data_IF_329828563245
#
_entry.id   IF_329828563245
#
_cell.length_a   1.000
_cell.length_b   1.000
_cell.length_c   1.000
_cell.angle_alpha   90.00
_cell.angle_beta   90.00
_cell.angle_gamma   90.00
#
_symmetry.space_group_name_H-M   'P 1'
#
loop_
_entity.id
_entity.type
_entity.pdbx_description
1 polymer ?
#
# COMPACT_ATOMS: atom_id res chain seq x y z
N UNK A 1 0.86 -17.10 4.51
CA UNK A 1 0.14 -18.67 4.50
C UNK A 1 -0.29 -19.52 5.95
N UNK A 2 1.65 -20.07 5.65
CA UNK A 2 1.34 -21.02 6.68
C UNK A 2 1.09 -20.59 8.30
N UNK A 3 1.14 -19.47 8.91
CA UNK A 3 0.48 -18.81 9.88
C UNK A 3 -1.17 -18.65 10.00
N UNK A 4 -1.42 -18.50 8.58
CA UNK A 4 -3.11 -18.85 8.65
C UNK A 4 -3.25 -20.24 8.89
N UNK A 5 -2.53 -21.39 8.23
CA UNK A 5 -2.65 -22.36 8.85
C UNK A 5 -2.85 -23.12 9.54
N UNK A 6 -2.30 -22.16 10.32
CA UNK A 6 -1.94 -22.64 12.02
C UNK A 6 -2.82 -22.26 12.87
N UNK A 7 -3.61 -21.21 11.93
CA UNK A 7 -4.71 -20.41 12.84
C UNK A 7 -4.46 -19.37 13.70
N UNK A 8 -3.15 -18.91 13.34
CA UNK A 8 -2.74 -17.60 13.89
C UNK A 8 -3.72 -16.29 13.18
N UNK A 9 -4.01 -14.73 13.69
CA UNK A 9 -4.59 -14.25 13.69
C UNK A 9 -3.68 -13.17 12.76
N UNK A 10 -3.85 -12.80 11.75
CA UNK A 10 -2.86 -12.30 10.27
C UNK A 10 -3.41 -10.61 10.47
N UNK A 11 -2.52 -9.78 10.61
CA UNK A 11 -3.22 -8.01 10.79
C UNK A 11 -2.04 -7.58 9.49
N UNK A 12 -2.30 -6.57 8.11
CA UNK A 12 -1.48 -6.43 7.35
C UNK A 12 -2.12 -4.80 7.25
N UNK A 13 -0.72 -3.90 7.20
CA UNK A 13 -1.12 -2.42 6.56
C UNK A 13 0.19 -2.10 5.66
N UNK A 14 -0.55 -1.33 5.05
CA UNK A 14 0.04 -0.73 3.67
C UNK A 14 -0.10 0.67 3.19
N UNK A 15 0.93 1.27 2.88
CA UNK A 15 1.02 2.82 3.28
C UNK A 15 1.60 3.04 1.66
N UNK A 16 0.80 3.78 0.39
CA UNK A 16 0.69 3.94 -0.70
C UNK A 16 0.58 5.40 -1.02
N UNK A 17 1.35 5.87 -2.29
CA UNK A 17 0.87 7.16 -2.90
C UNK A 17 0.09 6.66 -4.27
N UNK A 18 -0.41 7.78 -5.03
CA UNK A 18 -0.77 7.35 -5.93
C UNK A 18 0.08 7.16 -7.45
N UNK A 19 1.37 7.25 -7.09
CA UNK A 19 2.08 7.41 -8.04
C UNK A 19 3.52 7.02 -7.17
N UNK A 20 4.67 6.64 -8.23
CA UNK A 20 5.58 6.25 -7.58
C UNK A 20 6.87 7.67 -7.95
N UNK A 21 6.18 8.34 -8.83
CA UNK A 21 7.44 9.47 -8.42
C UNK A 21 7.19 10.19 -7.42
N UNK A 22 5.98 10.25 -6.49
CA UNK A 22 5.97 10.93 -5.34
C UNK A 22 6.78 10.41 -4.25
N UNK A 23 7.43 9.09 -4.28
CA UNK A 23 8.20 8.66 -3.52
C UNK A 23 9.71 9.29 -4.04
N UNK A 24 9.87 8.87 -5.04
CA UNK A 24 11.16 9.23 -5.39
C UNK A 24 11.40 10.78 -5.08
N UNK A 25 10.36 11.58 -5.23
CA UNK A 25 10.62 13.40 -5.30
C UNK A 25 10.79 13.37 -3.70
N UNK A 26 10.51 12.64 -3.00
CA UNK A 26 10.66 12.66 -1.51
C UNK A 26 11.89 11.63 -1.03
N UNK A 27 12.30 10.74 -1.78
CA UNK A 27 13.37 10.55 -1.59
C UNK A 27 14.68 11.52 -1.86
N UNK A 28 14.67 12.27 -3.05
CA UNK A 28 15.61 13.55 -3.85
C UNK A 28 15.59 14.39 -2.93
N UNK A 29 14.56 14.72 -2.31
CA UNK A 29 14.54 15.98 -1.16
C UNK A 29 15.00 15.49 0.11
N UNK A 30 15.22 14.47 0.54
CA UNK A 30 15.44 13.88 1.73
C UNK A 30 17.41 13.86 1.25
N UNK A 31 17.44 13.63 0.40
CA UNK A 31 19.19 13.73 -0.31
C UNK A 31 19.93 14.66 -0.15
N UNK A 32 18.67 15.47 -0.64
CA UNK A 32 19.23 17.58 -0.79
C UNK A 32 19.27 17.62 0.51
N UNK A 33 18.73 17.14 1.54
CA UNK A 33 18.88 17.68 3.32
C UNK A 33 19.85 16.55 3.76
N UNK A 34 20.95 15.75 2.87
CA UNK A 34 21.70 15.05 3.59
C UNK A 34 21.69 13.69 3.52
N UNK A 35 20.27 13.40 3.22
CA UNK A 35 20.24 11.75 3.45
C UNK A 35 21.33 10.57 2.42
N UNK A 36 20.50 9.45 2.38
CA UNK A 36 20.90 8.65 1.35
C UNK A 36 20.26 8.71 0.20
N UNK A 37 20.91 8.28 -1.18
CA UNK A 37 20.08 8.44 -2.33
C UNK A 37 19.51 6.80 -2.61
N UNK A 38 18.62 6.81 -3.18
CA UNK A 38 18.40 5.31 -3.59
C UNK A 38 18.01 5.38 -5.39
N UNK A 39 18.35 4.16 -5.43
CA UNK A 39 18.09 3.99 -7.34
C UNK A 39 16.67 4.12 -7.40
N UNK A 40 16.24 4.87 -8.06
CA UNK A 40 14.47 5.40 -8.75
C UNK A 40 14.18 3.71 -9.32
N UNK A 41 15.01 3.24 -10.33
CA UNK A 41 14.04 2.08 -10.75
C UNK A 41 14.06 1.23 -9.64
N UNK A 42 14.30 0.73 -8.29
CA UNK A 42 14.50 0.40 -7.29
C UNK A 42 13.45 0.90 -6.45
N UNK A 43 13.27 1.99 -6.53
CA UNK A 43 11.42 2.98 -5.91
C UNK A 43 10.62 2.17 -6.71
N UNK A 44 10.36 2.35 -8.26
CA UNK A 44 9.30 2.07 -8.87
C UNK A 44 9.49 0.67 -8.74
N UNK A 45 9.83 -0.44 -8.51
CA UNK A 45 9.76 -1.58 -8.68
C UNK A 45 9.39 -1.84 -7.27
N UNK A 46 9.72 -2.03 -5.79
CA UNK A 46 9.03 -1.80 -5.09
C UNK A 46 7.69 -1.31 -4.49
N UNK A 47 7.28 0.15 -5.04
CA UNK A 47 5.84 0.17 -5.45
C UNK A 47 4.88 -0.59 -5.86
N UNK A 48 5.39 -0.85 -7.07
CA UNK A 48 4.50 -2.31 -8.07
C UNK A 48 4.56 -3.35 -7.01
N UNK A 49 5.15 -3.77 -6.47
CA UNK A 49 5.83 -5.04 -5.71
C UNK A 49 4.79 -4.89 -5.04
N UNK A 50 4.27 -3.88 -3.62
CA UNK A 50 3.83 -3.38 -2.69
C UNK A 50 2.33 -3.69 -3.37
N UNK A 51 2.12 -2.96 -4.35
CA UNK A 51 0.46 -3.38 -4.54
C UNK A 51 0.00 -4.88 -5.25
N UNK A 52 1.29 -5.64 -5.99
CA UNK A 52 0.94 -7.09 -5.63
C UNK A 52 0.64 -7.62 -4.48
N UNK A 53 1.25 -7.41 -3.35
CA UNK A 53 1.42 -7.78 -2.41
C UNK A 53 -0.26 -7.64 -1.74
N UNK A 54 -0.21 -6.30 -1.79
CA UNK A 54 -1.68 -6.48 -0.89
C UNK A 54 -2.69 -7.52 -2.00
N UNK A 55 -2.67 -7.40 -3.30
CA UNK A 55 -3.63 -8.67 -3.88
C UNK A 55 -3.47 -9.70 -3.02
N UNK A 56 -2.13 -10.44 -3.28
CA UNK A 56 -2.22 -11.54 -2.68
C UNK A 56 -2.36 -12.24 -1.16
N UNK A 57 -2.35 -10.82 -0.25
CA UNK A 57 -2.48 -10.92 0.79
C UNK A 57 -3.83 -10.54 1.33
N UNK A 58 -4.27 -10.18 0.26
CA UNK A 58 -6.08 -9.63 1.04
C UNK A 58 -6.63 -10.82 1.29
N UNK A 59 -6.48 -12.30 0.87
CA UNK A 59 -7.35 -13.79 0.78
C UNK A 59 -6.97 -14.11 2.28
N UNK A 60 -5.36 -13.77 2.68
CA UNK A 60 -5.09 -14.46 3.96
C UNK A 60 -4.96 -13.34 5.01
N UNK A 61 -5.07 -12.32 4.87
CA UNK A 61 -5.16 -11.36 6.11
C UNK A 61 -6.70 -11.60 6.73
N UNK A 62 -6.61 -11.68 7.98
CA UNK A 62 -7.95 -11.33 8.91
C UNK A 62 -8.17 -9.99 8.79
N UNK A 63 -7.22 -8.89 8.78
CA UNK A 63 -7.01 -7.42 8.90
C UNK A 63 -5.94 -6.87 7.92
N UNK A 64 -6.72 -6.12 7.14
CA UNK A 64 -6.30 -5.00 6.27
C UNK A 64 -6.23 -3.98 6.36
N UNK A 65 -5.18 -3.23 6.40
CA UNK A 65 -5.91 -1.76 6.20
C UNK A 65 -4.83 -0.80 5.17
N UNK A 66 -5.36 -0.50 3.73
CA UNK A 66 -4.29 0.60 3.33
C UNK A 66 -4.80 2.05 3.12
N UNK A 67 -3.51 2.32 3.16
CA UNK A 67 -3.36 4.01 3.45
C UNK A 67 -2.76 4.85 2.19
N UNK A 68 -3.41 6.12 2.23
CA UNK A 68 -2.86 6.95 0.76
C UNK A 68 -2.45 7.72 1.85
N UNK A 69 -0.92 7.59 0.78
CA UNK A 69 0.14 9.02 1.85
C UNK A 69 0.36 9.90 0.60
N UNK A 70 -0.44 10.17 -0.03
CA UNK A 70 -0.08 11.03 -1.39
C UNK A 70 0.28 12.53 -0.42
N UNK A 71 -1.06 13.22 0.13
CA UNK A 71 -0.99 14.49 0.92
C UNK A 71 -0.94 14.13 2.01
N UNK A 72 -1.36 13.91 2.80
CA UNK A 72 -1.71 13.19 3.75
C UNK A 72 -2.21 11.91 4.46
N UNK A 73 -1.90 10.96 5.16
CA UNK A 73 -2.17 9.60 5.62
C UNK A 73 -4.44 9.35 5.37
N UNK A 74 -4.70 8.86 4.73
CA UNK A 74 -5.85 8.90 4.33
C UNK A 74 -6.13 7.21 4.17
N UNK A 75 -7.12 6.66 5.22
CA UNK A 75 -7.49 5.08 4.72
C UNK A 75 -8.45 5.10 3.20
N UNK A 76 -7.64 4.23 2.48
CA UNK A 76 -8.73 3.84 1.50
C UNK A 76 -9.46 2.07 1.30
N UNK A 77 -8.79 1.72 2.26
CA UNK A 77 -8.99 -0.18 1.91
C UNK A 77 -8.94 -0.21 3.19
N UNK A 78 -10.25 -1.04 3.91
CA UNK A 78 -10.28 -1.45 5.08
C UNK A 78 -11.13 -3.06 5.47
N UNK A 79 -10.25 -3.92 5.50
CA UNK A 79 -11.12 -5.19 5.86
C UNK A 79 -10.60 -5.82 7.02
N UNK A 80 -12.11 -6.44 7.64
CA UNK A 80 -11.67 -7.00 8.94
C UNK A 80 -12.88 -8.37 8.52
N UNK A 81 -11.75 -9.58 8.53
CA UNK A 81 -12.20 -10.74 8.53
C UNK A 81 -13.22 -10.82 7.07
N UNK A 82 -14.25 -11.37 6.87
CA UNK A 82 -15.48 -11.01 5.85
C UNK A 82 -15.79 -9.92 5.36
N UNK A 83 -15.64 -8.71 6.33
CA UNK A 83 -15.92 -7.45 5.50
C UNK A 83 -14.74 -6.55 4.96
N UNK A 84 -14.82 -6.11 4.11
CA UNK A 84 -14.40 -5.22 2.94
C UNK A 84 -15.13 -4.05 2.86
N UNK A 85 -14.87 -3.00 3.04
CA UNK A 85 -14.78 -1.38 2.89
C UNK A 85 -13.72 -0.67 2.25
N UNK A 86 -14.16 0.24 0.95
CA UNK A 86 -13.57 1.32 0.21
C UNK A 86 -13.85 2.47 0.84
N UNK A 87 -12.77 3.40 0.79
CA UNK A 87 -13.14 5.11 0.97
C UNK A 87 -12.18 5.38 0.12
N UNK A 88 -12.89 5.92 -1.15
CA UNK A 88 -12.45 6.33 -2.24
C UNK A 88 -11.99 8.17 -1.70
N UNK A 89 -11.03 8.70 -2.43
CA UNK A 89 -10.72 9.58 -2.20
C UNK A 89 -10.14 10.50 -3.46
N UNK A 90 -9.57 12.14 -3.48
CA UNK A 90 -9.31 12.75 -4.42
C UNK A 90 -8.12 11.88 -5.41
N UNK A 91 -7.18 11.09 -4.88
CA UNK A 91 -6.29 10.45 -5.85
C UNK A 91 -7.17 9.14 -5.89
N UNK A 92 -7.30 8.40 -5.24
CA UNK A 92 -8.42 6.73 -5.42
C UNK A 92 -9.36 7.29 -5.73
N UNK A 93 -9.96 7.06 -6.87
CA UNK A 93 -11.08 6.49 -7.39
C UNK A 93 -11.36 5.40 -6.76
N UNK A 94 -13.21 5.27 -6.97
CA UNK A 94 -13.71 3.18 -6.60
C UNK A 94 -13.02 2.33 -7.15
N UNK A 95 -12.81 2.95 -8.93
CA UNK A 95 -12.16 1.77 -9.59
C UNK A 95 -10.46 1.89 -9.34
N UNK A 96 -9.31 2.73 -9.19
CA UNK A 96 -8.41 2.59 -8.73
C UNK A 96 -8.08 1.72 -7.32
N UNK A 97 -8.96 1.95 -6.67
CA UNK A 97 -9.27 0.80 -5.42
C UNK A 97 -9.65 -0.70 -5.50
N UNK A 98 -10.63 -0.68 -6.69
CA UNK A 98 -10.55 -2.52 -6.75
C UNK A 98 -10.22 -3.15 -7.75
N UNK A 99 -8.90 -2.26 -8.69
CA UNK A 99 -8.22 -2.27 -9.38
C UNK A 99 -6.56 -2.79 -8.70
N UNK A 100 -6.88 -2.68 -7.45
CA UNK A 100 -5.52 -3.04 -5.88
C UNK A 100 -5.95 -4.11 -5.35
N UNK A 101 -7.44 -4.64 -5.60
CA UNK A 101 -7.89 -5.81 -5.39
C UNK A 101 -7.82 -7.29 -6.22
N UNK A 102 -7.89 -6.76 -7.45
CA UNK A 102 -7.79 -7.95 -8.47
C UNK A 102 -6.89 -8.37 -9.05
#
# INVERSE_FOLDING_TARGET
>A
RKAKEEGYFIKCVFVLTVDPQINIARIESRVAAGGHNVDSGKVIERYYKSINNIKELLDICDIMHVYDNTNSPERIIRKHKEELSIYPNEYWSEQDILGLME
#
